data_IF_099221345962
#
_entry.id   IF_099221345962
#
_cell.length_a   1.000
_cell.length_b   1.000
_cell.length_c   1.000
_cell.angle_alpha   90.00
_cell.angle_beta   90.00
_cell.angle_gamma   90.00
#
_symmetry.space_group_name_H-M   'P 1'
#
loop_
_entity.id
_entity.type
_entity.pdbx_description
1 polymer ?
#
# COMPACT_ATOMS: atom_id res chain seq x y z
N UNK A 1 -7.72 21.10 -13.67
CA UNK A 1 -7.58 20.10 -12.92
C UNK A 1 -6.96 19.82 -11.17
N UNK A 2 -6.24 21.01 -11.16
CA UNK A 2 -5.24 20.51 -10.21
C UNK A 2 -6.21 20.79 -8.86
N UNK A 3 -7.00 21.98 -9.02
CA UNK A 3 -7.47 23.12 -7.92
C UNK A 3 -8.88 22.33 -7.31
N UNK A 4 -9.29 21.73 -8.68
CA UNK A 4 -10.99 21.38 -8.72
C UNK A 4 -10.47 19.35 -7.64
N UNK A 5 -9.33 18.95 -7.73
CA UNK A 5 -9.11 17.88 -7.28
C UNK A 5 -8.50 17.33 -6.33
N UNK A 6 -8.04 18.64 -5.87
CA UNK A 6 -6.84 18.64 -4.59
C UNK A 6 -6.83 18.15 -3.37
N UNK A 7 -8.42 18.44 -3.09
CA UNK A 7 -8.51 17.32 -2.01
C UNK A 7 -8.55 16.00 -1.62
N UNK A 8 -9.02 15.34 -3.10
CA UNK A 8 -8.97 14.52 -3.29
C UNK A 8 -7.40 13.79 -3.57
N UNK A 9 -6.66 14.76 -4.28
CA UNK A 9 -4.95 14.18 -4.01
C UNK A 9 -4.50 14.52 -3.05
N UNK A 10 -4.82 15.51 -1.39
CA UNK A 10 -4.53 14.90 -0.82
C UNK A 10 -5.26 13.68 0.36
N UNK A 11 -6.05 13.69 0.16
CA UNK A 11 -6.67 11.94 0.96
C UNK A 11 -5.71 10.77 -0.01
N UNK A 12 -6.04 11.15 -0.90
CA UNK A 12 -4.81 9.60 -1.54
C UNK A 12 -3.65 9.60 -1.20
N UNK A 13 -2.90 10.92 -1.16
CA UNK A 13 -1.72 11.12 -0.63
C UNK A 13 -1.41 10.65 0.97
N UNK A 14 -2.15 10.65 1.72
CA UNK A 14 -2.08 11.00 3.04
C UNK A 14 -2.61 9.54 3.69
N UNK A 15 -3.86 9.07 3.00
CA UNK A 15 -4.48 7.46 2.99
C UNK A 15 -3.72 6.47 2.50
N UNK A 16 -3.61 6.42 1.01
CA UNK A 16 -3.44 5.64 0.22
C UNK A 16 -1.69 5.75 0.45
N UNK A 17 -1.20 6.67 -0.21
CA UNK A 17 0.49 6.45 -0.61
C UNK A 17 1.41 6.28 1.19
N UNK A 18 1.11 7.40 2.04
CA UNK A 18 1.86 7.79 3.30
C UNK A 18 1.37 6.67 4.03
N UNK A 19 -0.22 6.36 4.66
CA UNK A 19 -0.61 5.33 5.35
C UNK A 19 -0.41 3.84 5.29
N UNK A 20 0.02 3.66 3.83
CA UNK A 20 0.30 2.20 3.50
C UNK A 20 1.63 2.20 3.72
N UNK A 21 2.45 3.21 3.69
CA UNK A 21 4.04 3.26 3.39
C UNK A 21 4.19 2.62 5.37
N UNK A 22 3.23 3.59 6.06
CA UNK A 22 3.85 4.00 7.38
C UNK A 22 3.27 2.34 8.09
N UNK A 23 2.09 1.91 7.29
CA UNK A 23 1.19 0.57 8.67
C UNK A 23 2.65 -0.24 7.59
N UNK A 24 2.90 -0.40 6.27
CA UNK A 24 4.09 -1.29 5.92
C UNK A 24 5.30 -1.37 7.09
N UNK A 25 5.81 -0.53 7.18
CA UNK A 25 7.05 -0.32 7.26
C UNK A 25 6.86 -0.71 8.61
N UNK A 26 5.77 -0.34 9.76
CA UNK A 26 5.78 -0.41 10.99
C UNK A 26 5.09 -1.51 11.59
N UNK A 27 4.19 -2.09 10.35
CA UNK A 27 3.95 -3.22 10.26
C UNK A 27 5.34 -4.36 10.43
N UNK A 28 5.65 -4.29 9.17
CA UNK A 28 7.01 -5.33 9.33
C UNK A 28 7.98 -5.26 10.53
N UNK A 29 7.98 -4.32 11.47
CA UNK A 29 8.83 -4.48 12.49
C UNK A 29 8.17 -5.15 13.58
N UNK A 30 7.19 -5.95 13.69
CA UNK A 30 6.49 -6.83 14.50
C UNK A 30 5.56 -8.29 14.05
N UNK A 31 5.91 -7.82 12.88
CA UNK A 31 5.30 -8.85 11.74
C UNK A 31 6.42 -9.37 11.02
N UNK A 32 6.09 -10.79 10.13
CA UNK A 32 7.03 -11.29 9.38
C UNK A 32 6.91 -10.67 7.94
N UNK A 33 7.58 -10.69 7.34
CA UNK A 33 7.68 -10.27 5.84
C UNK A 33 6.72 -11.44 5.03
N UNK A 34 6.27 -12.74 5.27
CA UNK A 34 5.50 -13.67 4.96
C UNK A 34 4.26 -13.20 5.17
N UNK A 35 4.02 -13.02 6.33
CA UNK A 35 2.08 -12.46 7.30
C UNK A 35 2.39 -11.18 6.08
N UNK A 36 3.35 -10.29 5.77
CA UNK A 36 2.82 -8.90 5.55
C UNK A 36 2.44 -9.10 3.95
N UNK A 37 3.29 -10.46 3.00
CA UNK A 37 3.01 -10.99 2.03
C UNK A 37 1.72 -11.18 1.63
N UNK A 38 1.31 -12.03 2.39
CA UNK A 38 -0.20 -12.73 2.74
C UNK A 38 -1.04 -11.93 2.49
N UNK A 39 -1.34 -10.91 3.42
CA UNK A 39 -1.92 -9.69 3.52
C UNK A 39 -2.43 -8.73 2.58
N UNK A 40 -0.84 -8.15 2.00
CA UNK A 40 -0.91 -7.56 0.09
C UNK A 40 -1.33 -8.53 -0.40
N UNK A 41 -1.57 -9.86 -0.70
CA UNK A 41 -2.09 -10.50 -1.64
C UNK A 41 -3.61 -10.47 -1.74
N UNK A 42 -4.07 -9.87 -0.57
CA UNK A 42 -5.60 -9.71 -0.36
C UNK A 42 -6.35 -8.79 -0.41
N UNK A 43 -5.10 -7.68 -1.29
CA UNK A 43 -5.41 -6.47 -1.72
C UNK A 43 -6.25 -6.58 -3.33
N UNK A 44 -5.98 -7.56 -3.79
CA UNK A 44 -7.42 -7.63 -5.17
C UNK A 44 -8.69 -7.80 -4.66
N UNK A 45 -8.65 -8.60 -3.43
CA UNK A 45 -10.18 -8.68 -3.09
C UNK A 45 -10.50 -7.37 -2.45
N UNK A 46 -10.06 -6.67 -1.53
CA UNK A 46 -10.07 -5.71 -1.05
C UNK A 46 -10.55 -4.57 -1.88
N UNK A 47 -9.63 -4.35 -3.08
CA UNK A 47 -10.37 -3.30 -3.98
C UNK A 47 -10.91 -3.72 -4.96
N UNK A 48 -11.25 -4.84 -4.70
CA UNK A 48 -12.97 -5.91 -5.37
C UNK A 48 -13.86 -5.22 -4.49
N UNK A 49 -14.29 -5.35 -3.11
CA UNK A 49 -15.09 -5.27 -2.03
C UNK A 49 -15.19 -3.54 -2.21
N UNK A 50 -14.03 -2.68 -2.28
CA UNK A 50 -14.51 -0.98 -2.23
C UNK A 50 -15.14 -0.70 -3.47
N UNK A 51 -14.50 -1.31 -4.43
CA UNK A 51 -15.16 -0.97 -5.98
C UNK A 51 -16.69 -1.73 -6.07
N UNK A 52 -17.02 -2.76 -5.51
CA UNK A 52 -18.83 -3.42 -5.35
C UNK A 52 -19.03 -2.09 -4.31
N UNK A 53 -18.72 -1.83 -3.16
CA UNK A 53 -19.36 -0.58 -1.76
C UNK A 53 -19.56 0.47 -2.70
N UNK A 54 -18.39 1.13 -3.15
CA UNK A 54 -18.47 3.06 -3.60
C UNK A 54 -19.14 2.77 -5.15
N UNK A 55 -18.59 2.15 -6.32
CA UNK A 55 -18.94 2.53 -7.35
C UNK A 55 -20.29 1.62 -7.45
N UNK A 56 -20.47 1.01 -7.00
CA UNK A 56 -22.00 0.08 -7.48
C UNK A 56 -21.81 -1.25 -8.52
N UNK A 57 -20.30 -1.66 -9.05
CA UNK A 57 -20.14 -2.35 -9.83
C UNK A 57 -20.46 -3.84 -9.03
N UNK A 58 -21.49 -4.32 -10.03
CA UNK A 58 -21.81 -5.84 -9.73
C UNK A 58 -20.68 -6.65 -10.25
N UNK A 59 -20.69 -7.35 -9.13
CA UNK A 59 -19.45 -8.82 -9.24
C UNK A 59 -19.64 -9.68 -10.52
N UNK A 60 -19.22 -9.58 -11.28
CA UNK A 60 -19.47 -10.79 -12.42
C UNK A 60 -18.27 -12.23 -12.25
N UNK A 61 -18.61 -13.56 -12.43
CA UNK A 61 -17.85 -14.62 -12.05
C UNK A 61 -16.60 -14.17 -12.09
N UNK A 62 -16.04 -13.83 -13.65
CA UNK A 62 -14.99 -13.93 -13.99
C UNK A 62 -13.76 -12.96 -13.23
N UNK A 63 -13.99 -11.91 -12.49
CA UNK A 63 -13.93 -11.14 -11.41
C UNK A 63 -13.18 -11.88 -10.42
N UNK A 64 -14.63 -12.67 -9.89
CA UNK A 64 -14.55 -13.53 -8.60
C UNK A 64 -13.37 -14.65 -8.95
N UNK A 65 -13.44 -14.92 -10.05
CA UNK A 65 -12.36 -16.52 -10.39
C UNK A 65 -11.12 -15.60 -10.75
N UNK A 66 -10.96 -14.34 -11.23
CA UNK A 66 -9.84 -13.78 -11.35
C UNK A 66 -8.95 -13.34 -10.03
N UNK A 67 -9.65 -13.10 -9.12
CA UNK A 67 -9.32 -13.06 -8.02
C UNK A 67 -8.97 -14.43 -7.15
N UNK A 68 -9.64 -15.79 -7.27
CA UNK A 68 -9.44 -16.57 -6.53
C UNK A 68 -8.04 -17.57 -6.66
N UNK A 69 -7.85 -17.22 -8.29
CA UNK A 69 -6.62 -17.66 -9.10
C UNK A 69 -5.75 -16.69 -8.80
N UNK A 70 -6.10 -15.37 -8.21
CA UNK A 70 -4.53 -14.62 -7.89
C UNK A 70 -4.02 -15.07 -6.45
N UNK A 71 -5.26 -15.18 -5.38
CA UNK A 71 -5.19 -15.75 -4.21
C UNK A 71 -4.23 -17.18 -4.15
N UNK A 72 -4.76 -17.92 -5.05
CA UNK A 72 -4.39 -19.65 -4.75
C UNK A 72 -2.67 -19.09 -5.74
N UNK A 73 -2.58 -18.10 -6.12
CA UNK A 73 -0.92 -17.94 -6.85
C UNK A 73 -0.09 -17.59 -5.52
N UNK A 74 -0.17 -16.51 -4.86
CA UNK A 74 0.10 -16.18 -3.96
C UNK A 74 0.47 -17.09 -2.88
N UNK A 75 -1.09 -18.24 -2.22
CA UNK A 75 -0.51 -19.44 -0.98
C UNK A 75 0.54 -20.22 -2.20
N UNK A 76 0.48 -20.64 -3.10
CA UNK A 76 1.70 -21.45 -3.48
C UNK A 76 3.01 -20.87 -3.65
N UNK A 77 3.24 -20.07 -3.60
CA UNK A 77 4.78 -18.93 -3.56
C UNK A 77 5.29 -18.81 -2.08
N UNK A 78 4.16 -18.42 -1.19
CA UNK A 78 4.10 -18.39 0.01
C UNK A 78 4.73 -19.55 0.87
N UNK A 79 3.27 -21.12 0.53
CA UNK A 79 3.99 -22.17 0.75
C UNK A 79 5.22 -22.91 0.57
N UNK A 80 5.76 -22.05 -0.50
CA UNK A 80 7.08 -22.86 -1.35
C UNK A 80 6.46 -24.46 -1.46
N UNK A 81 5.20 -24.96 -1.77
CA UNK A 81 4.74 -26.31 -2.15
C UNK A 81 4.78 -26.85 -0.61
N UNK A 82 4.58 -26.62 0.47
CA UNK A 82 4.50 -26.98 1.59
C UNK A 82 3.32 -26.50 2.88
N UNK A 83 1.98 -26.78 3.09
CA UNK A 83 1.24 -26.57 3.44
C UNK A 83 1.47 -25.83 5.46
N UNK A 84 2.68 -26.69 5.71
CA UNK A 84 2.90 -26.59 6.85
C UNK A 84 3.86 -25.13 7.57
N UNK A 85 3.93 -24.85 6.40
CA UNK A 85 4.11 -23.22 6.30
C UNK A 85 3.49 -22.36 6.62
N UNK A 86 1.72 -22.40 6.37
CA UNK A 86 1.05 -21.88 6.72
C UNK A 86 0.05 -22.15 8.00
N UNK A 87 0.37 -23.48 8.53
CA UNK A 87 -0.13 -23.49 9.85
C UNK A 87 0.93 -23.16 11.20
N UNK A 88 1.91 -22.75 10.84
CA UNK A 88 3.18 -22.11 11.41
C UNK A 88 3.10 -20.51 11.73
N UNK A 89 2.22 -19.86 10.97
CA UNK A 89 2.09 -18.13 10.82
C UNK A 89 1.26 -18.00 12.35
N UNK A 90 2.06 -17.21 12.75
CA UNK A 90 1.75 -16.18 13.77
C UNK A 90 1.33 -15.04 13.97
N UNK A 91 -0.28 -14.62 14.36
CA UNK A 91 -0.78 -13.61 14.20
C UNK A 91 -0.30 -12.47 14.73
N UNK A 92 0.50 -11.47 14.70
CA UNK A 92 0.59 -10.32 15.08
C UNK A 92 0.30 -8.87 14.98
N UNK A 93 0.48 -8.32 16.15
CA UNK A 93 -0.19 -6.70 16.13
C UNK A 93 0.04 -6.04 14.48
N UNK A 94 1.46 -6.27 14.47
CA UNK A 94 2.11 -5.63 12.72
C UNK A 94 0.74 -6.00 11.87
N UNK A 95 0.44 -7.66 11.66
CA UNK A 95 -0.42 -7.39 10.49
C UNK A 95 -1.93 -6.67 10.81
N UNK A 96 -2.14 -6.05 11.75
CA UNK A 96 -2.93 -5.31 11.64
C UNK A 96 -2.69 -4.41 11.06
N UNK A 97 -1.81 -3.62 11.33
CA UNK A 97 -1.26 -2.25 10.64
C UNK A 97 -1.15 -2.55 9.17
N UNK A 98 -0.38 -3.69 8.70
CA UNK A 98 0.02 -3.73 7.42
C UNK A 98 -1.44 -4.13 6.63
N UNK A 99 -2.59 -4.76 7.22
CA UNK A 99 -3.92 -4.94 6.90
C UNK A 99 -4.76 -3.54 6.59
N UNK A 100 -4.63 -2.46 7.70
CA UNK A 100 -5.47 -1.49 7.63
C UNK A 100 -4.63 -0.65 6.70
N UNK A 101 -2.79 -0.15 6.65
CA UNK A 101 -2.64 0.53 5.56
C UNK A 101 -3.03 -0.07 4.08
N UNK A 102 -2.65 -1.44 3.91
CA UNK A 102 -3.03 -1.89 2.71
C UNK A 102 -4.75 -1.34 2.13
N UNK A 103 -5.34 -1.62 3.37
CA UNK A 103 -7.18 -1.10 3.14
C UNK A 103 -7.16 0.48 2.95
N UNK A 104 -6.58 1.02 3.37
CA UNK A 104 -6.32 2.84 2.93
C UNK A 104 -5.68 2.57 1.62
N UNK A 105 -4.64 2.09 0.89
CA UNK A 105 -3.84 1.91 0.25
C UNK A 105 -5.44 1.45 -1.03
N UNK A 106 -6.40 0.40 -1.36
CA UNK A 106 -7.70 -0.06 -1.37
C UNK A 106 -8.39 1.15 -1.95
N UNK A 107 -8.66 2.07 -0.94
CA UNK A 107 -9.73 2.84 -0.72
C UNK A 107 -9.08 4.42 -1.55
N UNK A 108 -8.50 4.63 -1.53
CA UNK A 108 -7.60 6.10 -1.93
C UNK A 108 -7.31 5.47 -3.78
N UNK A 109 -7.22 4.43 -3.87
CA UNK A 109 -7.03 3.84 -5.41
C UNK A 109 -8.30 3.96 -5.99
N UNK A 110 -9.48 3.60 -5.17
CA UNK A 110 -11.21 3.48 -5.58
C UNK A 110 -11.43 4.83 -5.97
N UNK A 111 -11.13 5.95 -5.20
CA UNK A 111 -11.55 6.92 -4.58
C UNK A 111 -10.92 7.97 -5.86
N UNK A 112 -9.64 7.71 -5.93
CA UNK A 112 -8.94 8.45 -7.20
C UNK A 112 -9.39 7.66 -8.57
N UNK A 113 -9.75 6.42 -9.00
CA UNK A 113 -10.75 6.08 -9.84
C UNK A 113 -11.88 7.01 -10.05
N UNK A 114 -12.72 7.21 -8.78
CA UNK A 114 -13.89 7.25 -8.99
C UNK A 114 -14.10 9.15 -9.13
N UNK A 115 -13.27 9.89 -8.64
CA UNK A 115 -12.91 11.41 -7.97
C UNK A 115 -12.31 11.95 -8.93
N UNK A 116 -11.46 11.42 -9.50
CA UNK A 116 -10.11 12.26 -10.34
C UNK A 116 -11.09 12.11 -11.85
N UNK A 117 -11.50 13.79 -11.94
CA UNK A 117 -11.93 13.76 -13.43
C UNK A 117 -11.14 14.49 -14.30
N UNK A 118 -11.28 14.69 -15.45
CA UNK A 118 -10.16 15.25 -16.45
C UNK A 118 -9.10 15.34 -16.00
N UNK A 119 -8.18 14.46 -16.12
CA UNK A 119 -7.10 14.48 -15.53
C UNK A 119 -6.72 12.75 -16.68
N UNK A 120 -5.23 13.38 -17.29
CA UNK A 120 -4.75 11.54 -17.49
C UNK A 120 -4.34 10.73 -16.71
N UNK A 121 -4.32 9.48 -17.28
CA UNK A 121 -3.32 8.91 -16.04
C UNK A 121 -2.06 9.43 -15.45
N UNK A 122 -1.25 10.06 -16.29
CA UNK A 122 0.44 10.61 -15.90
C UNK A 122 0.00 11.68 -15.22
N UNK A 123 -0.65 12.38 -15.72
CA UNK A 123 -1.02 13.30 -14.39
C UNK A 123 -1.50 13.03 -13.44
N UNK A 124 -2.24 11.80 -13.02
CA UNK A 124 -2.86 11.30 -11.72
C UNK A 124 -1.57 10.52 -11.31
N UNK A 125 -0.89 9.83 -11.58
CA UNK A 125 0.18 9.36 -10.95
C UNK A 125 0.99 10.57 -10.75
N UNK A 126 1.40 11.47 -11.50
CA UNK A 126 2.28 12.26 -11.09
C UNK A 126 2.12 13.36 -10.08
N UNK A 127 0.71 13.57 -9.43
CA UNK A 127 0.49 14.13 -8.56
C UNK A 127 0.11 13.67 -7.84
N UNK A 128 -0.31 11.87 -7.46
CA UNK A 128 -0.60 11.09 -6.16
C UNK A 128 0.31 11.09 -5.87
N UNK A 129 2.11 10.56 -6.96
CA UNK A 129 3.62 10.66 -5.72
C UNK A 129 4.18 11.68 -5.45
N UNK A 130 3.35 13.24 -6.33
CA UNK A 130 3.93 14.63 -5.67
C UNK A 130 3.63 14.34 -4.35
N UNK A 131 2.06 14.48 -3.96
CA UNK A 131 1.52 15.04 -2.68
C UNK A 131 1.74 13.56 -1.59
N UNK A 132 1.81 12.46 -2.41
CA UNK A 132 2.51 10.86 -1.31
C UNK A 132 3.71 11.76 -0.74
N UNK A 133 4.88 11.80 -1.58
CA UNK A 133 6.32 12.52 -1.65
C UNK A 133 6.18 13.16 -0.50
N UNK A 134 5.76 14.64 -0.69
CA UNK A 134 5.48 15.61 0.39
C UNK A 134 4.40 15.24 1.70
N UNK A 135 3.87 14.74 1.91
CA UNK A 135 3.29 14.11 2.84
C UNK A 135 4.45 12.91 3.65
N UNK A 136 4.66 12.37 3.44
CA UNK A 136 5.64 10.95 3.57
C UNK A 136 7.04 12.25 4.19
N UNK A 137 7.36 13.04 3.10
CA UNK A 137 8.49 14.11 4.02
C UNK A 137 8.09 15.28 5.17
N UNK A 138 6.64 15.30 5.02
CA UNK A 138 6.54 16.34 6.00
C UNK A 138 6.72 15.47 7.77
N UNK A 139 6.14 13.91 7.19
CA UNK A 139 5.82 13.22 8.40
C UNK A 139 7.50 12.41 8.74
N UNK A 140 7.79 12.48 7.72
CA UNK A 140 9.72 12.20 8.28
C UNK A 140 10.28 13.37 9.11
N UNK A 141 10.12 14.12 8.62
CA UNK A 141 10.42 15.09 9.57
C UNK A 141 10.08 15.77 11.01
N UNK A 142 8.57 15.22 10.93
CA UNK A 142 8.09 15.49 12.21
C UNK A 142 8.54 14.63 13.28
N UNK A 143 9.01 13.58 12.37
CA UNK A 143 8.91 11.94 13.43
C UNK A 143 10.36 11.43 13.89
N UNK A 144 11.19 11.66 12.87
CA UNK A 144 12.35 11.33 12.64
C UNK A 144 13.51 12.28 12.70
N UNK A 145 13.13 13.54 12.65
CA UNK A 145 14.66 14.15 12.24
C UNK A 145 15.79 13.68 11.56
N UNK A 146 15.23 13.93 9.96
CA UNK A 146 15.93 13.43 9.07
C UNK A 146 17.42 14.30 8.73
N UNK A 147 17.75 14.91 9.21
CA UNK A 147 18.59 15.99 9.32
C UNK A 147 19.63 15.04 10.37
N UNK A 148 19.34 14.51 11.21
CA UNK A 148 20.13 13.99 12.36
C UNK A 148 20.61 12.77 11.74
N UNK A 149 19.53 12.02 11.00
CA UNK A 149 19.27 10.46 10.61
C UNK A 149 20.31 10.19 9.25
N UNK A 150 20.44 11.30 8.63
CA UNK A 150 21.37 11.30 7.29
C UNK A 150 22.75 11.69 7.69
N UNK A 151 23.22 12.55 8.77
CA UNK A 151 24.10 13.31 9.43
C UNK A 151 24.61 12.14 9.88
N UNK A 152 24.06 11.31 11.16
CA UNK A 152 24.83 10.06 11.68
C UNK A 152 24.52 8.85 11.23
N UNK A 153 24.33 8.46 9.49
CA UNK A 153 24.15 7.84 9.14
C UNK A 153 25.45 6.94 8.30
N UNK A 154 25.69 5.65 8.48
CA UNK A 154 26.99 4.97 7.79
C UNK A 154 27.27 5.40 6.67
N UNK A 155 28.31 5.11 5.83
CA UNK A 155 28.48 5.50 4.55
C UNK A 155 28.07 4.40 3.90
N UNK A 156 27.75 3.15 4.58
CA UNK A 156 27.34 1.84 3.65
C UNK A 156 25.57 2.48 3.65
N UNK A 157 24.73 2.90 4.37
CA UNK A 157 23.34 3.56 4.22
C UNK A 157 23.55 4.18 2.99
N UNK A 158 23.68 5.34 2.38
CA UNK A 158 24.54 6.07 1.46
C UNK A 158 24.79 5.38 0.03
N UNK A 159 25.48 4.07 -0.09
CA UNK A 159 25.79 3.46 -0.73
C UNK A 159 24.79 2.85 -1.24
N UNK A 160 23.86 1.73 0.13
CA UNK A 160 22.52 1.44 -0.09
C UNK A 160 21.68 2.03 -0.75
N UNK A 161 20.66 3.11 -0.57
CA UNK A 161 20.27 4.04 -1.43
C UNK A 161 20.43 4.55 -2.98
N UNK A 162 22.05 4.40 -2.74
CA UNK A 162 22.17 4.18 -4.54
C UNK A 162 22.05 2.94 -5.45
N UNK A 163 21.83 2.00 -4.75
CA UNK A 163 21.91 0.77 -4.98
C UNK A 163 20.32 0.79 -5.29
N UNK A 164 19.16 1.03 -4.66
CA UNK A 164 17.65 0.90 -4.60
C UNK A 164 16.41 1.93 -5.42
N UNK A 165 17.80 3.29 -5.65
CA UNK A 165 17.28 4.20 -6.55
C UNK A 165 17.71 3.88 -8.08
#
# INVERSE_FOLDING_TARGET
ALRQNLVIYLIIGIIGIAGFNIGCFYGLQTTSAVNGALIMATTPLMTLLMTILLDGEKLTTNKFLGVLFGLSGVLLVISQGHITTLLHLKIDIGDLFILLGAFGFCLANVLSRRYVKNATPLETTTFSMLFGAITLGLLSVIFEDPLTAIASAPINAHLAMGYVV
#
